data_IF_776344113325
#
_entry.id   IF_776344113325
#
_cell.length_a   1.000
_cell.length_b   1.000
_cell.length_c   1.000
_cell.angle_alpha   90.00
_cell.angle_beta   90.00
_cell.angle_gamma   90.00
#
_symmetry.space_group_name_H-M   'P 1'
#
loop_
_entity.id
_entity.type
_entity.pdbx_description
1 polymer ?
#
# COMPACT_ATOMS: atom_id res chain seq x y z
N UNK A 1 -55.53 43.81 23.61
CA UNK A 1 -55.09 42.51 24.61
C UNK A 1 -53.76 42.04 24.99
N UNK A 2 -53.16 42.12 26.34
CA UNK A 2 -52.13 41.83 27.08
C UNK A 2 -50.99 41.03 26.35
N UNK A 3 -49.86 41.58 26.55
CA UNK A 3 -48.17 41.26 26.13
C UNK A 3 -47.72 40.20 27.61
N UNK A 4 -47.54 38.72 27.53
CA UNK A 4 -46.44 38.57 28.76
C UNK A 4 -44.91 37.46 28.14
N UNK A 5 -43.98 38.47 27.91
CA UNK A 5 -42.78 37.86 27.54
C UNK A 5 -42.53 37.33 29.02
N UNK A 6 -41.13 36.20 28.70
CA UNK A 6 -40.78 35.53 30.17
C UNK A 6 -39.20 36.06 30.43
N UNK A 7 -38.61 36.34 31.01
CA UNK A 7 -36.88 36.40 31.35
C UNK A 7 -36.87 35.94 32.82
N UNK A 8 -35.75 35.16 32.87
CA UNK A 8 -35.12 34.29 34.10
C UNK A 8 -33.82 34.44 33.57
N UNK A 9 -32.45 34.57 34.34
CA UNK A 9 -32.14 35.62 35.54
C UNK A 9 -31.21 34.92 36.34
N UNK A 10 -29.76 35.86 35.75
CA UNK A 10 -28.97 34.98 36.61
C UNK A 10 -28.74 36.14 37.73
N UNK A 11 -28.27 35.17 38.75
CA UNK A 11 -27.91 35.14 40.29
C UNK A 11 -26.70 35.50 40.85
N UNK A 12 -26.19 36.96 41.17
CA UNK A 12 -24.84 37.00 41.68
C UNK A 12 -24.68 37.07 43.21
N UNK A 13 -23.94 36.09 43.85
CA UNK A 13 -23.87 35.87 45.24
C UNK A 13 -22.67 36.87 46.01
N UNK A 14 -22.73 37.92 47.05
CA UNK A 14 -22.19 38.86 47.77
C UNK A 14 -20.72 38.27 47.63
N UNK A 15 -19.81 38.97 48.01
CA UNK A 15 -19.73 40.67 48.77
C UNK A 15 -19.47 40.25 50.11
N UNK A 16 -18.26 40.58 51.06
CA UNK A 16 -18.31 40.75 52.22
C UNK A 16 -16.47 40.70 52.52
N UNK A 17 -16.72 42.13 53.17
CA UNK A 17 -15.51 43.37 53.19
C UNK A 17 -14.30 43.10 54.19
N UNK A 18 -13.02 43.62 54.02
CA UNK A 18 -12.42 43.77 54.86
C UNK A 18 -10.74 44.33 54.61
N UNK A 19 -10.18 45.61 54.66
CA UNK A 19 -9.46 46.34 55.97
C UNK A 19 -7.67 45.98 56.28
N UNK A 20 -7.75 46.98 55.31
CA UNK A 20 -5.95 47.20 55.75
C UNK A 20 -4.60 46.46 56.02
N UNK A 21 -3.46 47.47 55.74
CA UNK A 21 -2.04 46.54 54.81
C UNK A 21 -0.91 46.89 55.52
N UNK A 22 -0.12 46.20 54.76
CA UNK A 22 1.34 46.14 55.04
C UNK A 22 2.03 44.80 53.92
N UNK A 23 3.40 45.46 53.60
CA UNK A 23 4.09 44.52 52.72
C UNK A 23 4.87 43.66 53.03
N UNK A 24 5.84 42.66 52.72
CA UNK A 24 5.91 41.19 52.17
C UNK A 24 6.84 40.38 52.87
N UNK A 25 6.48 38.89 52.76
CA UNK A 25 7.46 37.94 53.16
C UNK A 25 7.35 36.71 52.24
N UNK A 26 8.67 36.23 52.02
CA UNK A 26 8.64 35.30 51.14
C UNK A 26 8.06 34.02 50.99
N UNK A 27 8.46 33.25 50.20
CA UNK A 27 8.02 31.87 49.58
C UNK A 27 7.67 30.89 50.57
N UNK A 28 6.52 30.46 49.59
CA UNK A 28 6.50 29.44 49.05
C UNK A 28 5.57 28.55 48.09
N UNK A 29 5.87 28.85 46.89
CA UNK A 29 5.18 28.25 45.77
C UNK A 29 5.86 27.21 45.24
N UNK A 30 5.28 26.13 45.61
CA UNK A 30 5.76 24.81 44.57
C UNK A 30 5.22 25.30 42.87
N UNK A 31 6.23 25.22 42.44
CA UNK A 31 6.65 24.90 40.54
C UNK A 31 5.34 24.02 40.20
N UNK A 32 4.11 24.28 40.24
CA UNK A 32 3.16 23.43 39.54
C UNK A 32 3.37 23.57 38.07
N UNK A 33 4.35 21.82 38.06
CA UNK A 33 4.57 21.85 36.37
C UNK A 33 3.32 21.35 35.88
N UNK A 34 3.53 22.21 34.26
CA UNK A 34 1.93 22.21 33.52
C UNK A 34 1.74 20.78 33.30
N UNK A 35 0.99 20.28 33.59
CA UNK A 35 -0.01 18.71 32.98
C UNK A 35 0.89 18.56 31.44
N UNK A 36 1.46 17.64 31.01
CA UNK A 36 1.86 17.46 29.74
C UNK A 36 0.64 17.44 29.00
N UNK A 37 0.70 18.68 28.07
CA UNK A 37 -0.64 18.76 26.97
C UNK A 37 -0.04 17.50 26.09
N UNK A 38 -1.21 16.54 25.71
CA UNK A 38 -0.73 15.64 24.65
C UNK A 38 0.05 16.40 23.20
N UNK A 39 1.24 16.33 23.02
CA UNK A 39 1.74 16.86 21.90
C UNK A 39 0.85 15.63 20.57
N UNK A 40 -0.13 15.47 20.33
CA UNK A 40 -0.02 15.15 18.85
C UNK A 40 1.25 14.12 18.30
N UNK A 41 1.44 13.07 18.52
CA UNK A 41 2.79 12.26 18.55
C UNK A 41 2.86 12.63 16.93
N UNK A 42 4.58 13.02 16.31
CA UNK A 42 4.40 13.07 14.72
C UNK A 42 3.94 11.71 14.55
N UNK A 43 2.83 11.65 13.40
CA UNK A 43 2.55 10.94 12.91
C UNK A 43 3.63 9.78 12.24
N UNK A 44 3.96 8.53 12.91
CA UNK A 44 5.00 8.33 13.12
C UNK A 44 6.09 8.36 11.11
N UNK A 45 7.02 9.30 10.90
CA UNK A 45 7.54 9.38 9.83
C UNK A 45 7.75 8.17 9.18
N UNK A 46 7.98 7.73 8.28
CA UNK A 46 8.19 6.67 7.64
C UNK A 46 9.87 7.16 6.73
N UNK A 47 10.43 5.82 7.55
CA UNK A 47 11.71 6.70 6.68
C UNK A 47 12.05 5.56 5.35
N UNK A 48 12.15 6.38 4.52
CA UNK A 48 12.95 5.62 2.88
C UNK A 48 14.28 5.20 2.47
N UNK A 49 15.32 4.36 2.06
CA UNK A 49 16.44 4.58 1.73
C UNK A 49 16.93 5.81 0.84
N UNK A 50 17.41 6.54 1.33
CA UNK A 50 17.71 7.60 0.08
C UNK A 50 19.47 8.25 0.20
N UNK A 51 20.08 8.53 -0.86
CA UNK A 51 21.46 9.29 -0.90
C UNK A 51 21.18 10.74 -1.62
N UNK A 52 22.22 11.37 -0.55
CA UNK A 52 21.71 12.74 -1.19
C UNK A 52 20.54 13.64 -1.49
N UNK A 53 19.10 12.96 -0.75
CA UNK A 53 18.02 13.54 -0.70
C UNK A 53 17.12 12.93 -1.60
N UNK A 54 17.96 12.20 -2.47
CA UNK A 54 16.94 11.31 -3.65
C UNK A 54 16.90 9.92 -2.84
N UNK A 55 15.64 8.68 -3.14
CA UNK A 55 15.29 7.93 -3.24
C UNK A 55 16.55 7.05 -3.85
N UNK A 56 17.01 5.81 -3.20
CA UNK A 56 17.49 4.62 -4.10
C UNK A 56 16.57 4.08 -3.93
N UNK A 57 16.31 3.96 -5.47
CA UNK A 57 15.37 2.58 -6.07
C UNK A 57 16.08 1.54 -5.51
N UNK A 58 17.19 1.05 -5.91
CA UNK A 58 17.59 -0.48 -5.86
C UNK A 58 17.46 -0.54 -4.77
N UNK A 59 17.36 -0.21 -3.43
CA UNK A 59 17.33 -0.63 -2.51
C UNK A 59 16.19 -0.82 -1.67
N UNK A 60 14.95 0.21 -2.11
CA UNK A 60 13.82 0.43 -2.13
C UNK A 60 13.32 -0.99 -2.79
N UNK A 61 13.65 -1.62 -3.91
CA UNK A 61 13.07 -2.69 -4.27
C UNK A 61 14.05 -4.46 -3.54
N UNK A 62 14.72 -4.09 -3.39
CA UNK A 62 15.60 -5.28 -2.35
C UNK A 62 14.91 -4.90 -0.98
N UNK A 63 14.45 -3.85 -0.43
CA UNK A 63 13.56 -3.77 0.68
C UNK A 63 12.46 -4.25 0.98
N UNK A 64 11.52 -4.16 -0.40
CA UNK A 64 10.24 -5.02 -0.82
C UNK A 64 10.30 -6.39 -1.06
N UNK A 65 10.75 -6.62 -1.90
CA UNK A 65 11.33 -8.18 -1.98
C UNK A 65 11.41 -8.99 -0.96
N UNK A 66 12.43 -8.47 0.07
CA UNK A 66 12.76 -8.94 1.42
C UNK A 66 11.67 -8.93 2.25
N UNK A 67 10.77 -8.08 2.67
CA UNK A 67 9.68 -7.51 3.21
C UNK A 67 8.67 -8.76 2.69
N UNK A 68 8.18 -9.35 1.76
CA UNK A 68 7.61 -10.02 1.02
C UNK A 68 7.84 -11.47 0.85
N UNK A 69 8.87 -11.79 0.88
CA UNK A 69 9.55 -13.39 1.19
C UNK A 69 9.44 -13.88 2.67
N UNK A 70 9.05 -13.29 3.43
CA UNK A 70 8.17 -14.59 4.48
C UNK A 70 6.83 -14.09 4.68
N UNK A 71 6.36 -13.65 4.13
CA UNK A 71 4.66 -13.19 3.75
C UNK A 71 3.66 -13.68 2.89
N UNK A 72 2.59 -14.25 3.53
CA UNK A 72 1.15 -14.27 2.80
C UNK A 72 0.77 -12.65 1.95
N UNK A 73 0.45 -12.30 0.73
CA UNK A 73 0.17 -11.42 0.16
C UNK A 73 -0.51 -11.59 -1.01
N UNK A 74 -1.47 -10.15 -1.74
CA UNK A 74 -2.16 -10.31 -3.11
C UNK A 74 -1.35 -9.00 -3.14
N UNK A 75 -0.40 -9.41 -5.09
CA UNK A 75 -0.27 -8.20 -5.57
C UNK A 75 -1.47 -7.90 -6.91
N UNK A 76 -1.51 -6.65 -7.01
CA UNK A 76 -2.58 -6.89 -7.75
C UNK A 76 -1.76 -5.63 -8.73
N UNK A 77 -2.25 -5.89 -10.16
CA UNK A 77 -1.73 -4.62 -11.43
C UNK A 77 -2.92 -4.46 -12.48
N UNK A 78 -2.91 -3.46 -12.88
CA UNK A 78 -3.84 -2.83 -13.71
C UNK A 78 -2.91 -2.07 -15.06
N UNK A 79 -3.24 -2.38 -16.04
CA UNK A 79 -2.83 -1.24 -16.90
C UNK A 79 -3.37 -0.97 -17.71
N UNK A 80 -3.61 -0.09 -18.29
CA UNK A 80 -4.74 0.64 -19.46
C UNK A 80 -5.13 -0.34 -20.43
N UNK A 81 -6.05 0.01 -20.84
CA UNK A 81 -6.27 -1.07 -21.97
C UNK A 81 -7.46 -1.78 -21.39
N UNK A 82 -8.29 -2.85 -22.33
CA UNK A 82 -9.50 -3.83 -21.77
C UNK A 82 -9.02 -4.66 -20.97
N UNK A 83 -9.43 -4.52 -19.45
CA UNK A 83 -9.24 -5.54 -18.33
C UNK A 83 -8.20 -5.96 -18.43
N UNK A 84 -6.95 -5.20 -18.73
CA UNK A 84 -5.44 -5.67 -18.30
C UNK A 84 -4.96 -6.01 -17.25
N UNK A 85 -5.55 -6.83 -16.63
CA UNK A 85 -5.01 -7.03 -15.37
C UNK A 85 -4.14 -8.22 -14.75
N UNK A 86 -3.35 -8.09 -14.04
CA UNK A 86 -2.58 -9.37 -12.98
C UNK A 86 -2.58 -9.46 -11.35
N UNK A 87 -3.23 -10.67 -11.39
CA UNK A 87 -3.07 -10.94 -9.84
C UNK A 87 -1.98 -11.78 -9.37
N UNK A 88 -1.76 -11.69 -8.46
CA UNK A 88 -1.00 -12.69 -7.91
C UNK A 88 -1.19 -12.62 -6.47
N UNK A 89 -1.72 -14.38 -5.72
CA UNK A 89 -1.98 -14.57 -4.64
C UNK A 89 -0.56 -15.23 -3.99
N UNK A 90 -0.19 -15.26 -2.92
CA UNK A 90 0.61 -15.92 -2.11
C UNK A 90 0.00 -16.38 -0.41
N UNK A 91 -0.20 -17.74 -0.11
CA UNK A 91 0.05 -17.77 0.78
C UNK A 91 1.17 -18.89 1.18
N UNK A 92 1.94 -18.04 2.16
CA UNK A 92 3.44 -19.09 2.50
C UNK A 92 3.39 -20.01 3.63
N UNK A 93 1.91 -20.23 4.61
CA UNK A 93 1.80 -20.85 5.46
C UNK A 93 1.56 -22.41 4.86
N UNK A 94 0.46 -22.15 3.67
CA UNK A 94 -0.25 -23.41 3.13
C UNK A 94 0.73 -23.52 1.79
N UNK A 95 1.68 -22.63 1.48
CA UNK A 95 2.47 -23.19 0.33
C UNK A 95 1.78 -22.92 -0.87
N UNK A 96 0.32 -22.41 -0.66
CA UNK A 96 -0.10 -22.20 -1.81
C UNK A 96 -0.18 -20.77 -2.57
N UNK A 97 -0.49 -20.93 -4.45
CA UNK A 97 -0.20 -19.64 -4.86
C UNK A 97 -1.10 -20.04 -6.15
N UNK A 98 -1.66 -18.59 -6.61
CA UNK A 98 -2.55 -18.68 -7.50
C UNK A 98 -2.30 -17.34 -8.19
N UNK A 99 -2.10 -17.18 -9.57
CA UNK A 99 -1.67 -16.14 -10.27
C UNK A 99 -2.90 -15.98 -11.67
N UNK A 100 -3.27 -15.08 -11.74
CA UNK A 100 -4.62 -14.41 -12.54
C UNK A 100 -4.06 -13.23 -13.65
N UNK A 101 -4.07 -13.66 -14.84
CA UNK A 101 -4.29 -12.62 -15.89
C UNK A 101 -5.03 -12.50 -16.62
N UNK A 102 -5.76 -11.11 -16.37
CA UNK A 102 -6.88 -10.60 -17.65
C UNK A 102 -6.51 -10.22 -18.42
N UNK A 103 -6.81 -10.17 -20.06
CA UNK A 103 -6.96 -9.23 -21.04
C UNK A 103 -8.19 -9.26 -22.16
N UNK A 104 -8.95 -8.50 -21.69
CA UNK A 104 -10.35 -8.46 -22.25
C UNK A 104 -11.32 -9.76 -21.83
N UNK A 105 -11.60 -10.26 -22.19
CA UNK A 105 -12.85 -11.42 -21.97
C UNK A 105 -11.88 -12.67 -21.60
N UNK A 106 -10.47 -12.52 -22.06
CA UNK A 106 -9.52 -13.77 -21.69
C UNK A 106 -8.75 -13.55 -20.30
N UNK A 107 -9.21 -14.95 -19.84
CA UNK A 107 -8.25 -14.74 -18.45
C UNK A 107 -8.15 -16.60 -18.37
N UNK A 108 -6.54 -16.11 -18.06
CA UNK A 108 -5.48 -17.27 -17.73
C UNK A 108 -5.54 -17.38 -16.01
N UNK A 109 -5.85 -18.21 -15.38
CA UNK A 109 -5.86 -18.53 -13.94
C UNK A 109 -5.42 -20.14 -13.92
N UNK A 110 -4.12 -20.02 -12.87
CA UNK A 110 -3.24 -21.31 -12.58
C UNK A 110 -3.33 -21.17 -10.89
N UNK A 111 -3.08 -22.44 -10.79
CA UNK A 111 -2.93 -22.18 -9.08
C UNK A 111 -1.92 -23.32 -8.57
N UNK A 112 -1.20 -23.16 -7.95
CA UNK A 112 0.12 -24.35 -7.29
C UNK A 112 -0.25 -24.60 -6.12
N UNK A 113 -0.23 -25.54 -5.37
CA UNK A 113 -0.70 -25.94 -4.37
C UNK A 113 -0.54 -27.78 -4.08
N UNK A 114 -0.17 -28.20 -3.23
CA UNK A 114 0.37 -29.53 -3.12
C UNK A 114 1.17 -29.85 -3.96
N UNK A 115 2.44 -29.50 -4.63
CA UNK A 115 2.74 -29.86 -5.82
C UNK A 115 2.18 -29.99 -6.93
N UNK A 116 1.03 -29.77 -7.27
CA UNK A 116 0.24 -29.96 -8.53
C UNK A 116 -0.41 -28.29 -8.74
N UNK A 117 0.29 -28.20 -9.89
CA UNK A 117 -0.32 -27.47 -10.84
C UNK A 117 -1.64 -27.49 -11.46
N UNK A 118 -2.54 -27.02 -11.07
CA UNK A 118 -3.95 -26.70 -11.70
C UNK A 118 -4.59 -25.27 -12.52
N UNK A 119 -4.41 -26.06 -14.11
CA UNK A 119 -4.70 -24.87 -15.06
C UNK A 119 -6.14 -24.94 -15.64
N UNK A 120 -6.85 -23.77 -15.41
CA UNK A 120 -8.50 -23.33 -15.68
C UNK A 120 -8.37 -24.32 -17.20
N UNK A 121 -9.03 -24.73 -17.78
CA UNK A 121 -9.62 -25.28 -19.12
C UNK A 121 -10.84 -24.87 -19.43
N UNK A 122 -10.41 -23.54 -20.52
CA UNK A 122 -11.64 -22.54 -21.00
C UNK A 122 -12.64 -23.71 -21.86
N UNK A 123 -14.13 -23.74 -21.32
CA UNK A 123 -14.31 -24.21 -22.43
C UNK A 123 -14.97 -25.37 -22.60
N UNK A 124 -15.01 -25.94 -21.50
CA UNK A 124 -14.65 -27.51 -21.38
C UNK A 124 -15.37 -27.53 -19.80
N UNK A 125 -16.57 -27.97 -19.21
CA UNK A 125 -17.80 -27.83 -18.06
C UNK A 125 -17.79 -29.39 -17.93
N UNK A 126 -16.89 -30.36 -18.65
CA UNK A 126 -16.93 -31.74 -17.57
C UNK A 126 -15.61 -32.18 -17.20
N UNK A 127 -14.26 -31.35 -17.74
CA UNK A 127 -12.92 -30.97 -17.28
C UNK A 127 -12.59 -29.91 -16.67
N UNK A 128 -12.82 -28.72 -16.03
CA UNK A 128 -12.59 -27.25 -15.48
C UNK A 128 -11.53 -27.14 -15.57
N UNK A 129 -10.69 -28.04 -15.34
CA UNK A 129 -9.12 -27.79 -15.32
C UNK A 129 -8.36 -29.18 -15.35
N UNK A 130 -7.20 -28.82 -16.07
CA UNK A 130 -5.75 -29.57 -16.03
C UNK A 130 -5.02 -29.25 -15.15
N UNK A 131 -4.30 -31.08 -14.73
CA UNK A 131 -3.12 -30.89 -13.85
C UNK A 131 -1.60 -31.00 -14.11
N UNK A 132 -0.42 -30.52 -13.79
CA UNK A 132 0.54 -31.35 -13.74
C UNK A 132 1.51 -31.21 -12.62
N UNK A 133 2.66 -32.26 -12.45
CA UNK A 133 3.33 -32.47 -11.07
C UNK A 133 4.04 -30.95 -11.70
N UNK A 134 4.39 -30.32 -10.33
CA UNK A 134 5.20 -29.69 -9.83
C UNK A 134 6.58 -29.84 -9.63
N UNK A 135 7.83 -29.63 -9.94
CA UNK A 135 9.39 -29.54 -9.89
C UNK A 135 9.50 -28.41 -8.83
N UNK A 136 10.28 -28.13 -8.09
CA UNK A 136 11.19 -27.81 -6.76
C UNK A 136 11.14 -26.30 -7.39
N UNK A 137 11.66 -26.54 -8.91
CA UNK A 137 11.83 -25.52 -9.41
C UNK A 137 10.66 -24.54 -10.14
N UNK A 138 9.57 -25.36 -9.73
CA UNK A 138 8.34 -24.88 -10.64
C UNK A 138 7.55 -23.40 -9.78
N UNK A 139 8.02 -22.09 -10.82
CA UNK A 139 7.29 -20.80 -10.38
C UNK A 139 6.13 -20.65 -11.65
N UNK A 140 5.27 -20.06 -11.05
CA UNK A 140 3.84 -19.56 -11.93
C UNK A 140 4.85 -17.78 -12.43
N UNK A 141 5.84 -17.32 -12.19
CA UNK A 141 6.08 -15.92 -12.35
C UNK A 141 7.65 -15.92 -12.00
N UNK A 142 8.40 -15.41 -13.25
CA UNK A 142 9.96 -14.85 -12.62
C UNK A 142 10.00 -13.88 -11.65
N UNK A 143 9.25 -12.91 -11.52
CA UNK A 143 8.90 -11.87 -9.98
C UNK A 143 8.00 -11.99 -9.70
N UNK A 144 7.21 -12.95 -8.45
CA UNK A 144 6.16 -12.84 -8.00
C UNK A 144 5.53 -11.85 -7.00
N UNK A 145 7.16 -10.75 -6.39
CA UNK A 145 6.98 -9.69 -5.39
C UNK A 145 6.73 -8.78 -6.30
N UNK A 146 7.36 -8.72 -7.90
CA UNK A 146 7.32 -7.88 -8.60
C UNK A 146 8.05 -6.65 -9.25
N UNK A 147 9.04 -6.74 -8.55
CA UNK A 147 10.61 -5.98 -8.42
C UNK A 147 10.59 -5.84 -10.17
N UNK A 148 10.76 -7.04 -11.04
CA UNK A 148 11.43 -7.28 -12.00
C UNK A 148 10.40 -5.88 -13.02
N UNK A 149 8.93 -5.92 -12.67
CA UNK A 149 8.22 -4.85 -13.32
C UNK A 149 8.30 -3.51 -12.57
N UNK A 150 8.63 -3.43 -11.51
CA UNK A 150 8.54 -2.05 -10.67
C UNK A 150 10.27 -1.51 -10.97
N UNK A 151 11.39 -2.32 -11.23
CA UNK A 151 12.45 -1.57 -11.40
C UNK A 151 12.32 -1.78 -13.15
N UNK A 152 11.34 -1.41 -14.16
CA UNK A 152 11.23 -1.14 -15.49
C UNK A 152 10.75 0.07 -15.67
N UNK A 153 9.39 0.03 -14.39
CA UNK A 153 8.47 1.27 -13.94
C UNK A 153 9.29 3.14 -13.50
N UNK A 154 10.41 2.09 -12.45
CA UNK A 154 11.35 3.16 -12.04
C UNK A 154 12.38 3.67 -12.40
N UNK A 155 12.49 3.11 -13.42
CA UNK A 155 13.79 2.76 -13.94
C UNK A 155 14.01 4.46 -14.38
N UNK A 156 15.26 4.84 -14.41
CA UNK A 156 15.47 6.61 -15.11
C UNK A 156 14.98 7.71 -14.75
N UNK A 157 14.31 7.17 -13.49
CA UNK A 157 13.29 8.85 -12.54
C UNK A 157 13.80 9.00 -11.10
N UNK A 158 14.21 9.84 -10.75
CA UNK A 158 14.74 10.91 -9.47
C UNK A 158 13.43 10.53 -8.76
N UNK A 159 13.13 10.02 -7.67
CA UNK A 159 12.34 10.26 -6.49
C UNK A 159 12.72 10.55 -5.16
N UNK A 160 11.76 11.60 -4.88
CA UNK A 160 11.96 12.16 -3.49
C UNK A 160 10.41 12.22 -2.37
N UNK A 161 11.21 11.78 -1.09
CA UNK A 161 9.95 11.19 -0.50
C UNK A 161 9.07 13.01 -0.33
N UNK A 162 8.01 13.42 -0.36
CA UNK A 162 7.40 14.37 -0.77
C UNK A 162 6.46 14.81 0.74
N UNK A 163 6.02 13.59 1.28
CA UNK A 163 4.92 13.32 2.40
C UNK A 163 5.39 12.15 3.21
N UNK A 164 4.27 12.22 4.49
CA UNK A 164 4.01 10.91 4.67
C UNK A 164 2.89 11.07 5.33
N UNK A 165 1.69 10.22 5.37
CA UNK A 165 0.04 9.96 5.37
C UNK A 165 -0.16 8.43 5.81
N UNK A 166 -1.38 8.91 6.44
CA UNK A 166 -1.83 7.37 6.86
C UNK A 166 -2.83 6.92 5.81
N UNK A 167 -3.02 5.58 5.13
CA UNK A 167 -3.63 4.74 4.40
C UNK A 167 -3.66 3.21 4.44
N UNK A 168 -5.21 2.99 4.43
CA UNK A 168 -6.07 2.46 4.81
C UNK A 168 -5.39 1.71 6.39
N UNK A 169 -4.93 2.80 7.40
CA UNK A 169 -5.05 3.25 8.63
C UNK A 169 -3.40 2.91 8.86
N UNK A 170 -2.24 2.44 7.86
CA UNK A 170 -0.84 2.59 8.10
C UNK A 170 -0.21 3.87 7.27
N UNK A 171 0.57 3.83 8.04
CA UNK A 171 1.78 5.08 7.86
C UNK A 171 2.42 4.88 6.83
N UNK A 172 2.27 5.62 5.68
CA UNK A 172 3.52 5.19 4.45
C UNK A 172 4.09 6.68 4.28
N UNK A 173 5.28 6.45 3.81
CA UNK A 173 6.01 7.52 2.93
C UNK A 173 5.45 7.82 1.49
N UNK A 174 5.13 9.01 1.30
CA UNK A 174 5.02 9.10 -0.13
C UNK A 174 5.49 9.71 -1.28
N UNK A 175 6.47 9.09 -2.05
CA UNK A 175 7.54 9.45 -2.98
C UNK A 175 6.94 10.02 -4.34
N UNK A 176 7.48 11.18 -4.43
CA UNK A 176 6.86 11.08 -5.93
C UNK A 176 8.65 11.52 -7.00
N UNK A 177 8.20 11.56 -8.15
CA UNK A 177 9.71 11.84 -9.28
C UNK A 177 9.70 13.82 -9.07
N UNK A 178 11.53 13.56 -8.59
CA UNK A 178 11.66 14.90 -8.44
C UNK A 178 11.56 15.68 -10.28
N UNK A 179 11.27 16.64 -10.12
CA UNK A 179 10.87 17.99 -11.91
C UNK A 179 12.55 18.11 -11.53
N UNK A 180 13.31 17.12 -11.43
CA UNK A 180 14.97 17.99 -12.35
C UNK A 180 14.74 18.06 -13.75
N UNK A 181 14.61 19.20 -13.74
CA UNK A 181 14.53 20.47 -15.22
C UNK A 181 14.94 19.87 -16.53
N UNK A 182 14.16 19.73 -17.56
CA UNK A 182 14.80 19.70 -19.22
C UNK A 182 15.59 18.70 -19.48
N UNK A 183 15.21 17.44 -19.24
CA UNK A 183 15.90 16.89 -20.55
C UNK A 183 15.05 16.87 -21.96
N UNK A 184 16.23 17.64 -22.83
CA UNK A 184 15.57 17.14 -24.25
C UNK A 184 14.85 16.19 -24.72
N UNK A 185 13.49 15.83 -25.06
CA UNK A 185 12.90 14.74 -25.31
C UNK A 185 13.62 15.04 -26.75
N UNK A 186 14.46 14.29 -27.64
CA UNK A 186 14.72 13.72 -28.76
C UNK A 186 13.26 13.27 -28.87
N UNK A 187 13.39 13.32 -30.13
CA UNK A 187 11.70 13.54 -30.51
C UNK A 187 10.99 12.47 -30.54
N UNK A 188 11.86 11.34 -30.38
CA UNK A 188 11.13 10.15 -29.55
C UNK A 188 11.24 9.32 -28.39
N UNK A 189 12.25 10.25 -27.57
CA UNK A 189 11.98 10.14 -25.96
C UNK A 189 10.73 9.73 -25.18
N UNK A 190 10.70 8.60 -24.85
CA UNK A 190 9.51 8.63 -22.81
C UNK A 190 9.34 9.29 -22.49
N UNK A 191 8.20 10.05 -22.23
CA UNK A 191 8.02 11.23 -21.04
C UNK A 191 7.15 10.75 -19.86
N UNK A 192 7.62 11.22 -18.74
CA UNK A 192 6.70 10.39 -17.44
C UNK A 192 6.27 11.44 -16.92
N UNK A 193 4.94 10.94 -17.02
CA UNK A 193 3.91 12.27 -16.43
C UNK A 193 3.56 12.65 -15.19
N UNK A 194 3.55 11.08 -14.55
CA UNK A 194 3.09 11.10 -13.23
C UNK A 194 4.13 9.31 -12.88
N UNK A 195 4.58 9.43 -11.69
CA UNK A 195 5.14 8.57 -10.79
C UNK A 195 5.24 8.59 -9.63
N UNK A 196 4.39 7.48 -8.95
CA UNK A 196 3.98 7.80 -7.19
C UNK A 196 4.00 6.74 -6.84
N UNK A 197 4.87 6.48 -5.54
CA UNK A 197 5.21 5.54 -4.89
C UNK A 197 4.33 5.64 -2.91
N UNK A 198 3.77 4.57 -2.77
CA UNK A 198 3.53 4.18 -1.47
C UNK A 198 4.16 3.87 -0.52
N UNK A 199 5.13 3.82 0.54
CA UNK A 199 5.96 2.84 0.88
C UNK A 199 5.64 2.64 2.24
N UNK A 200 5.79 1.61 3.03
CA UNK A 200 5.15 1.28 4.47
C UNK A 200 7.08 1.06 5.16
N UNK A 201 6.56 1.19 6.37
CA UNK A 201 7.92 1.04 7.44
C UNK A 201 8.26 -0.12 7.51
N UNK A 202 8.00 -0.86 6.50
CA UNK A 202 8.73 -2.50 6.46
C UNK A 202 9.22 -2.08 5.20
N UNK A 203 9.06 -1.35 4.22
CA UNK A 203 9.75 -1.26 2.98
C UNK A 203 8.88 -2.23 1.84
N UNK A 204 7.67 -2.03 2.42
CA UNK A 204 6.81 -2.73 1.21
C UNK A 204 6.58 -1.49 0.21
N UNK A 205 6.77 -1.85 -0.79
CA UNK A 205 6.13 -0.67 -2.15
C UNK A 205 4.57 -1.13 -1.99
N UNK A 206 3.11 -0.26 -1.10
CA UNK A 206 1.79 -0.35 -1.41
C UNK A 206 0.88 -0.45 -1.97
N UNK A 207 1.65 0.81 -2.70
CA UNK A 207 0.55 1.28 -4.53
C UNK A 207 2.18 2.09 -5.10
N UNK A 208 1.65 1.51 -6.39
CA UNK A 208 2.47 2.77 -7.23
C UNK A 208 1.40 2.91 -8.25
N UNK A 209 1.32 4.62 -8.51
CA UNK A 209 0.62 5.35 -9.79
C UNK A 209 1.83 5.52 -10.66
N UNK A 210 1.48 4.93 -12.27
CA UNK A 210 2.57 5.48 -13.16
C UNK A 210 2.25 5.69 -14.07
N UNK A 211 2.36 6.62 -15.06
CA UNK A 211 2.17 7.38 -16.34
C UNK A 211 3.16 7.89 -17.08
N UNK A 212 3.84 6.78 -18.32
CA UNK A 212 4.82 7.11 -19.56
C UNK A 212 3.82 7.40 -20.82
N UNK A 213 4.29 8.43 -21.48
CA UNK A 213 3.72 8.56 -22.85
C UNK A 213 5.05 7.94 -23.60
N UNK A 214 4.91 7.36 -24.76
CA UNK A 214 5.74 6.81 -25.88
C UNK A 214 5.98 7.28 -27.15
N UNK A 215 6.46 7.40 -27.51
CA UNK A 215 6.60 8.41 -28.98
C UNK A 215 5.97 7.03 -29.95
N UNK A 216 6.91 6.23 -30.11
CA UNK A 216 6.70 4.98 -30.64
C UNK A 216 6.47 3.58 -30.03
N UNK A 217 5.60 3.25 -28.84
CA UNK A 217 4.70 2.63 -28.28
C UNK A 217 3.83 2.93 -27.69
N UNK A 218 2.62 1.90 -27.65
CA UNK A 218 1.48 2.14 -25.89
C UNK A 218 1.70 3.13 -25.15
N UNK A 219 1.38 3.72 -24.86
CA UNK A 219 1.20 4.47 -23.59
C UNK A 219 0.95 3.65 -22.46
N UNK A 220 2.18 3.96 -21.16
CA UNK A 220 1.69 2.89 -20.27
C UNK A 220 1.10 3.83 -19.18
N UNK A 221 0.05 3.48 -18.92
CA UNK A 221 -0.90 3.87 -17.44
C UNK A 221 -1.29 2.64 -16.60
N UNK A 222 -0.59 2.57 -15.50
CA UNK A 222 -0.38 1.40 -14.45
C UNK A 222 -0.69 1.35 -12.89
N UNK A 223 -1.13 0.73 -12.70
CA UNK A 223 -1.19 0.77 -10.77
C UNK A 223 -1.33 -0.47 -10.19
N UNK A 224 -0.09 -0.25 -9.24
CA UNK A 224 0.23 -1.99 -8.38
C UNK A 224 -0.06 -1.72 -7.51
N UNK A 225 -0.80 -2.62 -6.82
CA UNK A 225 -1.42 -2.63 -5.64
C UNK A 225 -0.95 -3.71 -4.52
N UNK A 226 -0.42 -3.83 -3.71
CA UNK A 226 0.14 -4.70 -2.50
C UNK A 226 -0.40 -4.74 -1.31
N UNK A 227 -1.21 -5.94 -0.82
CA UNK A 227 -1.83 -6.07 0.26
C UNK A 227 -1.64 -7.57 1.07
N UNK A 228 -0.67 -7.55 2.20
CA UNK A 228 0.03 -8.36 2.76
C UNK A 228 -1.04 -8.83 3.83
N UNK A 229 -0.48 -10.26 4.24
CA UNK A 229 -1.15 -10.39 5.49
C UNK A 229 -2.46 -10.86 5.94
N UNK A 230 -2.49 -11.70 4.08
CA UNK A 230 -3.98 -12.20 3.47
C UNK A 230 -4.40 -13.27 4.40
N UNK A 231 -5.04 -13.71 4.54
CA UNK A 231 -5.47 -15.30 5.12
C UNK A 231 -5.48 -16.37 4.42
N UNK A 232 -5.50 -16.42 3.51
CA UNK A 232 -6.02 -17.36 2.38
C UNK A 232 -5.75 -16.94 0.63
N UNK A 233 -5.31 -17.29 -0.06
CA UNK A 233 -5.44 -17.88 -1.29
C UNK A 233 -7.38 -17.39 -2.09
N UNK A 234 -7.52 -16.78 -3.04
CA UNK A 234 -8.94 -17.41 -2.75
C UNK A 234 -8.93 -18.24 -4.17
N UNK A 235 -9.67 -19.57 -3.48
CA UNK A 235 -10.11 -20.17 -4.29
C UNK A 235 -10.87 -20.01 -5.68
N UNK A 236 -10.56 -20.46 -6.98
CA UNK A 236 -11.75 -20.00 -8.13
C UNK A 236 -12.57 -21.59 -8.04
N UNK A 237 -13.63 -21.05 -8.65
CA UNK A 237 -14.61 -21.74 -8.78
C UNK A 237 -14.80 -23.22 -9.43
N UNK A 238 -13.77 -23.25 -10.53
CA UNK A 238 -13.28 -24.87 -11.40
C UNK A 238 -12.48 -25.05 -10.78
N UNK A 239 -12.27 -24.76 -9.43
CA UNK A 239 -11.13 -26.10 -8.49
C UNK A 239 -11.81 -26.30 -6.96
N UNK A 240 -12.97 -25.66 -6.93
CA UNK A 240 -14.09 -25.61 -5.80
C UNK A 240 -14.30 -26.83 -5.02
N UNK A 241 -14.40 -28.00 -6.09
CA UNK A 241 -14.08 -29.17 -5.65
C UNK A 241 -13.09 -30.33 -5.07
N UNK A 242 -11.88 -29.45 -5.58
CA UNK A 242 -10.76 -30.22 -4.94
C UNK A 242 -9.71 -28.89 -4.40
N UNK A 243 -10.79 -28.02 -3.22
CA UNK A 243 -9.94 -27.19 -2.52
C UNK A 243 -8.61 -27.40 -1.94
N UNK A 244 -7.44 -27.00 -2.54
CA UNK A 244 -6.54 -27.52 -1.83
C UNK A 244 -6.41 -27.18 -0.17
N UNK A 245 -7.21 -26.50 0.19
CA UNK A 245 -7.19 -26.09 1.98
C UNK A 245 -8.08 -26.74 2.45
N UNK A 246 -8.63 -28.30 1.80
CA UNK A 246 -9.35 -29.02 2.39
C UNK A 246 -8.57 -29.91 3.05
N UNK A 247 -7.61 -30.45 2.13
CA UNK A 247 -6.74 -31.56 2.26
C UNK A 247 -5.73 -31.68 3.60
N UNK A 248 -6.11 -30.80 4.87
CA UNK A 248 -5.20 -30.90 6.27
C UNK A 248 -6.39 -31.07 7.46
N UNK A 249 -7.51 -31.67 7.11
CA UNK A 249 -8.37 -32.17 7.85
C UNK A 249 -8.54 -33.63 7.93
N UNK A 250 -7.65 -34.15 8.75
CA UNK A 250 -7.15 -35.24 9.29
C UNK A 250 -6.35 -35.49 10.20
#
# INVERSE_FOLDING_TARGET
MWRVTLAVGIALIAGCSGFFPASPTADDSDPVTPAPVPTDSPEATVAVPTSDGTVDVARLLDRHEQALASRSFHRHVEQAGPQNTLDVWIDREREIRRVRRRFGPISNDVVLANRTVYTNVRDDPDTPYATRDATPNTSLLASPAGTDLLRQLLSDTAYRQVDSVRWNGRPVAVLAMTNTAETPTTENGSEIGRSRLYVDRQGVIRYVEHTERRPDRPDIDTTVTVTTDIERVPIPWWLAESDPYSSGSM
#
